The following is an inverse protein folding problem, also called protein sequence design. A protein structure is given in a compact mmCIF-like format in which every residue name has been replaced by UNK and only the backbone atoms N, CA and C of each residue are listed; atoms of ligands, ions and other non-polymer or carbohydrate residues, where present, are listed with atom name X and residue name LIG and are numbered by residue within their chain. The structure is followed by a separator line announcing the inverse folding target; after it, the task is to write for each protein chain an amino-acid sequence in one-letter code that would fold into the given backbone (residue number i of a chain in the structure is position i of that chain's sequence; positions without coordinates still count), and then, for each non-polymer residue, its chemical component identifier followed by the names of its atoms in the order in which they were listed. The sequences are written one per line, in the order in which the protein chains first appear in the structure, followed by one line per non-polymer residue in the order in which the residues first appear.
data_IF_985805081218
#
_entry.id   IF_985805081218
#
_cell.length_a   1.000
_cell.length_b   1.000
_cell.length_c   1.000
_cell.angle_alpha   90.00
_cell.angle_beta   90.00
_cell.angle_gamma   90.00
#
_symmetry.space_group_name_H-M   'P 1'
#
loop_
_entity.id
_entity.type
_entity.pdbx_description
1 polymer ?
#
# COMPACT_ATOMS: atom_id res chain seq x y z
N UNK A 1 -28.99 6.22 3.88
CA UNK A 1 -28.52 6.51 4.33
C UNK A 1 -28.12 5.84 4.17
N UNK A 2 -27.96 6.26 4.56
CA UNK A 2 -27.92 5.95 4.62
C UNK A 2 -27.34 5.93 4.54
N UNK A 3 -27.23 6.08 5.01
CA UNK A 3 -26.48 6.12 5.44
C UNK A 3 -26.07 5.69 5.61
N UNK A 4 -26.09 5.63 5.56
CA UNK A 4 -25.40 5.27 5.72
C UNK A 4 -24.50 4.96 5.86
N UNK A 5 -24.58 5.20 5.81
CA UNK A 5 -24.33 4.79 6.16
C UNK A 5 -23.02 4.57 6.30
N UNK A 6 -22.91 4.85 6.41
CA UNK A 6 -21.44 5.03 6.72
C UNK A 6 -20.44 3.76 6.56
N UNK A 7 -20.49 2.82 7.33
CA UNK A 7 -20.38 1.85 6.76
C UNK A 7 -20.72 1.36 5.89
N UNK A 8 -21.00 1.44 4.87
CA UNK A 8 -20.86 1.57 3.71
C UNK A 8 -19.83 2.60 3.18
N UNK A 9 -19.37 3.09 3.80
CA UNK A 9 -18.08 4.06 2.96
C UNK A 9 -17.07 3.09 3.39
N UNK A 10 -16.80 2.16 3.30
CA UNK A 10 -15.42 1.57 3.57
C UNK A 10 -15.92 -0.05 2.42
N UNK A 11 -15.20 0.49 0.92
CA UNK A 11 -15.73 -0.96 0.01
C UNK A 11 -15.23 -1.80 0.90
N UNK A 12 -15.42 -3.29 0.46
CA UNK A 12 -14.97 -4.35 0.54
C UNK A 12 -14.57 -4.64 -0.82
N UNK A 13 -13.61 -5.80 -0.93
CA UNK A 13 -12.97 -6.09 -2.43
C UNK A 13 -13.71 -7.57 -2.50
N UNK A 14 -13.95 -7.64 -4.08
CA UNK A 14 -14.94 -8.17 -4.75
C UNK A 14 -13.93 -9.43 -4.05
N UNK A 15 -14.65 -10.48 -4.61
CA UNK A 15 -14.53 -12.18 -4.51
C UNK A 15 -13.34 -12.59 -4.92
N UNK A 16 -13.35 -11.90 -6.24
CA UNK A 16 -11.89 -12.28 -6.90
C UNK A 16 -10.29 -11.90 -5.68
N UNK A 17 -10.20 -10.66 -5.56
CA UNK A 17 -9.49 -10.61 -5.00
C UNK A 17 -8.92 -11.43 -3.45
N UNK A 18 -10.66 -11.47 -2.70
CA UNK A 18 -10.68 -12.28 -1.42
C UNK A 18 -10.07 -13.24 -1.62
N UNK A 19 -10.37 -14.00 -2.76
CA UNK A 19 -9.81 -15.48 -2.91
C UNK A 19 -8.40 -15.87 -3.13
N UNK A 20 -7.88 -14.79 -3.60
CA UNK A 20 -6.66 -15.21 -3.72
C UNK A 20 -5.72 -15.03 -2.97
N UNK A 21 -4.47 -16.12 -2.84
CA UNK A 21 -3.51 -16.49 -2.08
C UNK A 21 -2.92 -14.89 -1.63
N UNK A 22 -2.52 -15.12 -0.49
CA UNK A 22 -1.75 -13.43 -0.04
C UNK A 22 -0.30 -12.96 -0.94
N UNK A 23 0.64 -14.17 -1.25
CA UNK A 23 1.40 -13.85 -2.15
C UNK A 23 1.06 -13.70 -4.20
N UNK A 24 -0.58 -13.93 -3.93
CA UNK A 24 -0.46 -13.54 -5.58
C UNK A 24 -1.27 -12.24 -5.83
N UNK A 25 -1.55 -12.26 -4.36
CA UNK A 25 -2.14 -10.15 -4.18
C UNK A 25 -1.15 -9.69 -4.26
N UNK A 26 -0.31 -9.80 -3.50
CA UNK A 26 0.74 -8.92 -3.39
C UNK A 26 1.73 -9.05 -5.02
N UNK A 27 1.61 -9.90 -5.52
CA UNK A 27 2.19 -10.19 -6.77
C UNK A 27 1.50 -9.07 -7.84
N UNK A 28 0.21 -9.09 -7.76
CA UNK A 28 -0.42 -8.76 -8.42
C UNK A 28 -0.55 -6.73 -8.19
N UNK A 29 -0.07 -6.25 -6.88
CA UNK A 29 -0.38 -4.79 -6.39
C UNK A 29 1.11 -4.25 -6.92
N UNK A 30 2.44 -5.37 -6.76
CA UNK A 30 3.63 -5.32 -7.27
C UNK A 30 4.15 -4.82 -8.97
N UNK A 31 2.78 -5.51 -9.18
CA UNK A 31 2.76 -6.12 -10.86
C UNK A 31 2.67 -4.34 -11.20
N UNK A 32 1.72 -3.95 -10.48
CA UNK A 32 0.73 -2.76 -10.95
C UNK A 32 1.80 -1.30 -10.71
N UNK A 33 2.16 -1.63 -9.56
CA UNK A 33 3.01 -0.62 -8.99
C UNK A 33 4.46 -0.42 -10.49
N UNK A 34 4.77 -1.40 -10.67
CA UNK A 34 5.54 -1.78 -11.81
C UNK A 34 5.08 -0.80 -13.42
N UNK A 35 4.41 -1.02 -13.31
CA UNK A 35 3.85 -0.74 -14.59
C UNK A 35 3.54 0.64 -14.63
N UNK A 36 2.89 1.15 -13.34
CA UNK A 36 2.61 2.74 -13.43
C UNK A 36 3.83 3.65 -12.98
N UNK A 37 5.09 2.97 -13.05
CA UNK A 37 6.36 3.25 -12.72
C UNK A 37 6.57 4.08 -11.37
N UNK A 38 5.95 3.49 -10.59
CA UNK A 38 6.09 3.60 -9.10
C UNK A 38 6.99 2.37 -7.82
N UNK A 39 7.13 1.64 -8.91
CA UNK A 39 8.02 0.71 -8.55
C UNK A 39 9.39 1.06 -7.36
N UNK A 40 10.40 2.21 -8.44
CA UNK A 40 11.27 2.67 -7.60
C UNK A 40 10.95 3.65 -6.02
N UNK A 41 10.01 3.94 -6.00
CA UNK A 41 9.58 4.85 -4.92
C UNK A 41 8.66 4.36 -3.97
N UNK A 42 8.39 2.90 -4.09
CA UNK A 42 7.02 2.37 -3.35
C UNK A 42 7.68 0.86 -3.49
N UNK A 43 7.16 0.48 -2.62
CA UNK A 43 7.41 -0.71 -2.30
C UNK A 43 6.12 -1.74 -1.88
N UNK A 44 5.15 -2.79 -2.40
CA UNK A 44 4.11 -3.27 -1.65
C UNK A 44 4.71 -4.21 -0.84
N UNK A 45 4.37 -4.38 0.61
CA UNK A 45 4.63 -5.29 1.89
C UNK A 45 4.11 -5.98 1.72
N UNK A 46 2.63 -5.54 2.25
CA UNK A 46 1.85 -6.62 1.91
C UNK A 46 -0.09 -6.13 1.11
N UNK A 47 -0.53 -7.52 1.11
CA UNK A 47 -1.76 -6.96 0.55
C UNK A 47 -3.08 -8.42 1.01
N UNK A 48 -3.84 -7.71 2.15
CA UNK A 48 -4.43 -8.69 3.03
C UNK A 48 -6.08 -8.84 1.59
N UNK A 49 -6.12 -9.69 2.69
CA UNK A 49 -8.19 -10.46 1.77
C UNK A 49 -9.26 -9.01 2.10
N UNK A 50 -8.95 -8.67 3.40
CA UNK A 50 -9.83 -7.40 3.43
C UNK A 50 -9.47 -6.16 2.43
N UNK A 51 -8.80 -5.92 2.21
CA UNK A 51 -8.60 -4.92 1.05
C UNK A 51 -7.40 -4.10 1.35
N UNK A 52 -6.74 -4.13 2.43
CA UNK A 52 -5.45 -3.42 2.80
C UNK A 52 -4.19 -3.28 2.31
N UNK A 53 -3.76 -2.90 1.73
CA UNK A 53 -2.58 -3.16 1.12
C UNK A 53 -1.49 -2.02 2.00
N UNK A 54 -0.37 -2.47 2.28
CA UNK A 54 0.49 -2.02 3.61
C UNK A 54 2.01 -1.95 2.04
N UNK A 55 2.10 -0.43 2.34
CA UNK A 55 3.30 -0.39 1.16
C UNK A 55 4.76 0.42 2.62
N UNK A 56 5.64 0.25 1.97
CA UNK A 56 6.98 1.40 2.39
C UNK A 56 7.67 1.82 1.53
N UNK A 57 8.03 3.38 1.58
CA UNK A 57 8.56 3.89 1.09
C UNK A 57 9.88 4.28 0.37
N UNK A 58 10.34 3.82 -0.24
CA UNK A 58 12.08 3.80 -0.84
C UNK A 58 12.82 4.67 -0.77
N UNK A 59 12.13 5.70 -0.30
CA UNK A 59 13.22 7.42 -0.35
C UNK A 59 11.96 8.07 0.80
N UNK A 60 12.85 9.38 1.36
CA UNK A 60 12.37 10.08 2.08
C UNK A 60 11.52 10.81 1.23
N UNK A 61 10.37 11.43 1.72
CA UNK A 61 9.56 12.29 1.33
C UNK A 61 8.87 13.45 2.62
N UNK A 62 8.82 14.46 1.68
CA UNK A 62 8.28 15.73 3.46
C UNK A 62 6.86 14.91 3.53
N UNK A 63 6.03 15.38 4.16
CA UNK A 63 4.50 14.87 4.64
C UNK A 63 3.67 14.91 3.33
N UNK A 64 3.76 16.26 2.72
CA UNK A 64 2.86 16.84 2.01
C UNK A 64 3.53 15.65 0.83
N UNK A 65 4.59 15.37 0.29
CA UNK A 65 4.85 14.74 -0.86
C UNK A 65 4.67 13.33 -0.55
N UNK A 66 4.52 12.91 0.42
CA UNK A 66 4.40 11.66 0.89
C UNK A 66 2.26 11.20 0.28
N UNK A 67 1.55 12.27 1.14
CA UNK A 67 0.17 12.22 0.87
C UNK A 67 -0.17 12.09 -0.41
N UNK A 68 0.63 12.63 -0.86
CA UNK A 68 0.03 12.83 -2.53
C UNK A 68 0.35 12.08 -3.21
N UNK A 69 1.66 11.04 -3.22
CA UNK A 69 2.06 9.55 -3.43
C UNK A 69 0.72 9.04 -2.93
N UNK A 70 0.60 8.78 -1.88
CA UNK A 70 -0.06 7.50 -1.55
C UNK A 70 -1.42 7.50 -1.54
N UNK A 71 -2.05 8.93 -2.19
CA UNK A 71 -3.41 9.03 -2.62
C UNK A 71 -3.58 8.45 -4.17
N UNK A 72 -2.59 9.10 -4.69
CA UNK A 72 -2.30 8.68 -6.28
C UNK A 72 -1.87 7.43 -6.19
N UNK A 73 -1.44 6.65 -5.58
CA UNK A 73 -1.37 4.94 -5.50
C UNK A 73 -2.61 4.32 -4.90
N UNK A 74 -3.22 4.98 -4.10
CA UNK A 74 -4.55 3.97 -4.17
C UNK A 74 -5.37 4.54 -4.57
N UNK A 75 -5.66 5.42 -5.42
CA UNK A 75 -6.18 5.92 -6.59
C UNK A 75 -6.15 5.03 -7.57
N UNK A 76 -4.51 4.74 -7.85
CA UNK A 76 -4.86 3.48 -9.55
C UNK A 76 -5.05 2.58 -8.74
N UNK A 77 -4.57 1.93 -7.44
CA UNK A 77 -4.89 0.35 -7.27
C UNK A 77 -6.57 0.43 -7.51
N UNK A 78 -7.24 1.47 -6.41
CA UNK A 78 -8.85 0.97 -6.67
C UNK A 78 -9.21 1.36 -7.88
N UNK A 79 -8.70 2.14 -9.16
CA UNK A 79 -9.63 2.10 -10.74
C UNK A 79 -8.63 0.73 -11.28
N UNK A 80 -7.74 0.05 -10.91
CA UNK A 80 -7.13 -0.71 -11.88
C UNK A 80 -6.85 -2.27 -11.57
N UNK A 81 -7.18 -2.24 -10.39
CA UNK A 81 -7.67 -3.92 -9.37
C UNK A 81 -8.99 -4.22 -8.87
N UNK A 82 -9.25 -3.23 -7.54
CA UNK A 82 -10.55 -3.53 -7.14
C UNK A 82 -10.79 -2.25 -6.32
N UNK A 83 -11.80 -1.63 -6.17
CA UNK A 83 -12.30 -0.40 -5.54
C UNK A 83 -12.59 -1.00 -3.80
N UNK A 84 -12.44 -1.50 -3.65
CA UNK A 84 -11.87 -2.18 -2.06
C UNK A 84 -10.71 -1.88 -1.47
N UNK A 85 -10.15 -1.54 -2.26
CA UNK A 85 -8.56 -1.31 -1.36
C UNK A 85 -8.01 -0.04 -0.77
N UNK A 86 -7.08 -0.41 0.11
CA UNK A 86 -7.38 0.72 0.88
C UNK A 86 -5.41 1.00 0.85
N UNK A 87 -4.94 1.69 1.06
CA UNK A 87 -3.33 1.85 0.84
C UNK A 87 -2.67 2.35 2.21
N UNK A 88 -2.47 1.36 3.44
CA UNK A 88 -1.61 2.01 4.15
C UNK A 88 0.16 2.07 4.31
N UNK A 89 0.25 3.48 5.44
CA UNK A 89 2.01 3.26 4.82
C UNK A 89 2.47 2.60 6.18
N UNK A 90 3.75 1.46 5.78
CA UNK A 90 4.46 1.27 6.85
C UNK A 90 5.47 2.11 7.59
N UNK A 91 5.44 1.83 9.16
CA UNK A 91 5.98 3.19 9.52
C UNK A 91 7.50 3.44 9.33
N UNK A 92 7.80 4.41 8.99
CA UNK A 92 9.11 4.31 8.46
C UNK A 92 10.14 4.23 9.10
N UNK A 93 9.99 4.52 10.65
CA UNK A 93 11.61 4.54 11.48
C UNK A 93 11.25 3.05 11.72
N UNK A 94 10.50 1.79 11.71
CA UNK A 94 10.78 0.94 12.40
C UNK A 94 11.98 -0.21 11.31
N UNK A 95 11.94 0.19 9.70
CA UNK A 95 12.73 0.31 9.08
C UNK A 95 13.92 0.53 9.13
N UNK A 96 13.87 1.74 9.10
CA UNK A 96 14.99 2.84 8.93
C UNK A 96 16.61 2.54 10.38
N UNK A 97 15.86 2.34 11.15
CA UNK A 97 16.06 2.47 12.77
C UNK A 97 17.63 1.24 12.51
N UNK A 98 17.21 0.08 12.06
CA UNK A 98 18.43 -0.77 12.32
C UNK A 98 19.43 -0.39 11.22
N UNK A 99 19.47 -0.10 10.75
CA UNK A 99 20.41 -0.26 9.68
C UNK A 99 21.76 1.16 10.45
N UNK A 100 21.35 1.32 11.22
CA UNK A 100 22.05 2.34 11.19
C UNK A 100 23.25 1.96 12.01
N UNK A 101 22.63 1.74 12.08
CA UNK A 101 23.21 1.28 12.47
C UNK A 101 23.06 0.90 12.14
N UNK A 102 23.73 0.68 12.32
CA UNK A 102 24.06 -0.06 12.53
C UNK A 102 24.15 -0.19 11.48
N UNK A 103 24.31 0.55 11.74
CA UNK A 103 24.57 0.31 11.77
C UNK A 103 25.28 0.47 11.39
N UNK A 104 25.70 0.78 11.81
CA UNK A 104 25.88 0.65 11.89
C UNK A 104 26.45 0.22 12.18
N UNK A 105 26.80 0.63 12.38
CA UNK A 105 26.55 0.23 12.73
C UNK A 105 27.58 -0.04 12.98
N UNK A 106 27.41 -0.03 13.40
CA UNK A 106 27.71 -0.16 13.69
C UNK A 106 28.11 -0.17 13.38
N UNK A 107 28.30 -0.18 13.84
CA UNK A 107 28.74 -0.19 14.09
C UNK A 107 28.83 -0.46 13.86
#
# INVERSE_FOLDING_TARGET
MKIGSPTADTPTPCARWRELPDKDRLAWVSENLAEWGWAELVLAVSAAENGYVTVALREQFDAAERGRLLRAVERQFKASIDSGLTVWLEPAQDRNRPRQLRGVKVL
#
